data_IF_583563497108
#
_entry.id   IF_583563497108
#
_cell.length_a   1.000
_cell.length_b   1.000
_cell.length_c   1.000
_cell.angle_alpha   90.00
_cell.angle_beta   90.00
_cell.angle_gamma   90.00
#
_symmetry.space_group_name_H-M   'P 1'
#
loop_
_entity.id
_entity.type
_entity.pdbx_description
1 polymer ?
#
# COMPACT_ATOMS: atom_id res chain seq x y z
N UNK A 1 7.26 -1.85 -17.39
CA UNK A 1 8.13 -1.00 -16.81
C UNK A 1 8.04 -1.18 -15.22
N UNK A 2 9.38 -1.65 -14.78
CA UNK A 2 9.35 -1.67 -13.11
C UNK A 2 8.63 -0.76 -12.60
N UNK A 3 6.98 -0.72 -11.99
CA UNK A 3 6.95 -0.18 -10.94
C UNK A 3 7.91 0.20 -9.97
N UNK A 4 7.88 1.64 -9.57
CA UNK A 4 8.65 2.24 -8.50
C UNK A 4 8.13 1.89 -7.28
N UNK A 5 8.75 1.57 -6.35
CA UNK A 5 8.64 1.09 -4.90
C UNK A 5 7.54 2.59 -4.11
N UNK A 6 8.11 3.45 -5.01
CA UNK A 6 7.46 5.40 -4.69
C UNK A 6 5.93 4.88 -5.22
N UNK A 7 6.09 5.06 -6.61
CA UNK A 7 4.76 4.55 -7.06
C UNK A 7 3.76 3.10 -6.30
N UNK A 8 4.13 2.32 -6.06
CA UNK A 8 3.31 1.50 -5.12
C UNK A 8 3.03 1.52 -3.86
N UNK A 9 4.05 2.52 -3.19
CA UNK A 9 3.58 3.18 -2.30
C UNK A 9 2.12 3.60 -2.07
N UNK A 10 2.53 4.84 -3.30
CA UNK A 10 1.15 5.73 -3.16
C UNK A 10 -0.02 5.55 -3.40
N UNK A 11 -0.06 4.59 -4.58
CA UNK A 11 -1.46 3.76 -4.86
C UNK A 11 -1.66 3.13 -3.90
N UNK A 12 -0.85 2.42 -3.17
CA UNK A 12 -1.76 1.33 -2.06
C UNK A 12 -1.94 2.45 -0.88
N UNK A 13 -1.25 3.63 -0.54
CA UNK A 13 -1.64 5.06 0.44
C UNK A 13 -2.81 5.48 -0.08
N UNK A 14 -3.01 5.35 -1.09
CA UNK A 14 -4.63 6.37 -1.75
C UNK A 14 -5.63 5.38 -1.66
N UNK A 15 -5.23 3.98 -1.84
CA UNK A 15 -6.57 3.40 -1.48
C UNK A 15 -7.20 3.19 0.22
N UNK A 16 -5.83 3.14 0.80
CA UNK A 16 -6.41 3.00 2.40
C UNK A 16 -7.24 4.24 2.80
N UNK A 17 -6.95 5.87 2.00
CA UNK A 17 -7.52 6.81 2.34
C UNK A 17 -9.16 7.00 1.82
N UNK A 18 -9.21 6.54 0.38
CA UNK A 18 -10.65 5.72 -0.25
C UNK A 18 -11.16 5.04 0.91
N UNK A 19 -10.80 4.07 1.36
CA UNK A 19 -11.34 2.82 2.23
C UNK A 19 -11.94 4.30 3.61
N UNK A 20 -10.92 4.67 4.12
CA UNK A 20 -11.49 5.64 5.32
C UNK A 20 -12.21 7.04 4.72
N UNK A 21 -12.56 7.10 3.64
CA UNK A 21 -13.55 8.07 3.44
C UNK A 21 -14.91 7.26 2.18
N UNK A 22 -15.39 6.25 2.50
CA UNK A 22 -16.52 5.25 1.76
C UNK A 22 -16.93 5.13 2.62
N UNK A 23 -18.23 5.65 2.87
CA UNK A 23 -19.53 4.69 3.51
C UNK A 23 -20.21 3.44 2.73
N UNK A 24 -20.27 3.46 1.69
CA UNK A 24 -20.84 2.61 0.86
C UNK A 24 -20.15 1.09 1.09
N UNK A 25 -21.03 0.32 1.70
CA UNK A 25 -20.50 -0.84 1.55
C UNK A 25 -19.82 -1.68 0.70
N UNK A 26 -20.57 -1.90 -0.53
CA UNK A 26 -20.07 -2.46 -2.07
C UNK A 26 -18.60 -1.91 -2.24
N UNK A 27 -18.53 -0.54 -2.52
CA UNK A 27 -17.32 0.17 -2.99
C UNK A 27 -16.06 -0.12 -1.76
N UNK A 28 -16.99 -0.12 -0.43
CA UNK A 28 -15.70 -0.46 0.47
C UNK A 28 -15.38 -1.56 0.06
N UNK A 29 -16.05 -3.33 -0.54
CA UNK A 29 -15.97 -4.42 -0.62
C UNK A 29 -14.79 -4.39 -1.21
N UNK A 30 -14.99 -3.53 -2.72
CA UNK A 30 -13.84 -3.46 -3.98
C UNK A 30 -12.76 -3.08 -3.36
N UNK A 31 -12.70 -1.74 -2.65
CA UNK A 31 -11.19 -1.22 -2.18
C UNK A 31 -10.62 -2.26 -1.36
N UNK A 32 -11.10 -3.03 -0.49
CA UNK A 32 -10.75 -3.72 0.47
C UNK A 32 -10.22 -4.97 0.20
N UNK A 33 -10.53 -5.78 -1.41
CA UNK A 33 -10.14 -6.40 -2.17
C UNK A 33 -8.85 -5.63 -3.22
N UNK A 34 -8.95 -4.59 -3.11
CA UNK A 34 -7.76 -3.49 -4.29
C UNK A 34 -6.63 -3.08 -2.90
N UNK A 35 -6.81 -3.16 -2.11
CA UNK A 35 -5.83 -2.92 -1.24
C UNK A 35 -5.18 -4.23 -0.29
N UNK A 36 -5.62 -4.85 -0.50
CA UNK A 36 -5.22 -6.27 -0.54
C UNK A 36 -4.30 -6.72 -1.35
N UNK A 37 -4.51 -6.79 -2.90
CA UNK A 37 -3.62 -6.88 -3.82
C UNK A 37 -2.31 -5.92 -3.71
N UNK A 38 -2.74 -4.53 -3.72
CA UNK A 38 -1.49 -3.69 -3.24
C UNK A 38 -0.58 -3.87 -2.69
N UNK A 39 -1.19 -4.55 -1.20
CA UNK A 39 -0.48 -4.27 0.07
C UNK A 39 0.76 -5.85 -0.47
N UNK A 40 0.26 -6.90 -1.46
CA UNK A 40 0.77 -8.09 -1.42
C UNK A 40 1.89 -7.93 -2.68
N UNK A 41 1.43 -6.67 -3.83
CA UNK A 41 2.22 -6.03 -4.41
C UNK A 41 3.62 -5.53 -3.86
N UNK A 42 3.20 -4.72 -2.75
CA UNK A 42 4.21 -3.71 -2.23
C UNK A 42 4.66 -4.71 -1.12
N UNK A 43 4.22 -5.35 -0.69
CA UNK A 43 5.59 -6.71 0.18
C UNK A 43 6.22 -7.08 -0.97
N UNK A 44 6.01 -7.49 -1.91
CA UNK A 44 7.08 -8.16 -3.09
C UNK A 44 8.23 -7.19 -3.73
N UNK A 45 7.83 -6.00 -3.83
CA UNK A 45 9.11 -5.09 -3.74
C UNK A 45 9.88 -4.61 -2.58
N UNK A 46 9.08 -4.66 -1.52
CA UNK A 46 9.88 -4.34 -0.28
C UNK A 46 10.84 -5.66 -0.25
N UNK A 47 10.27 -6.79 -0.52
CA UNK A 47 11.59 -8.08 -0.56
C UNK A 47 12.86 -8.11 -1.79
N UNK A 48 12.71 -7.70 -2.70
CA UNK A 48 13.02 -7.24 -4.00
C UNK A 48 14.04 -6.32 -3.86
N UNK A 49 13.74 -5.36 -2.67
CA UNK A 49 14.93 -4.34 -2.60
C UNK A 49 15.22 -4.66 -1.39
N UNK A 50 15.52 -5.72 -0.89
CA UNK A 50 16.27 -5.71 0.63
C UNK A 50 16.06 -5.09 1.37
N UNK A 51 14.68 -4.56 2.25
CA UNK A 51 13.66 -3.66 2.39
C UNK A 51 13.12 -4.64 4.17
N UNK A 52 13.51 -5.01 4.96
CA UNK A 52 13.23 -5.19 5.95
C UNK A 52 11.70 -4.58 7.01
N UNK A 53 10.94 -5.40 6.70
CA UNK A 53 9.38 -5.05 7.29
C UNK A 53 9.02 -6.40 8.61
N UNK A 54 8.35 -6.05 9.48
CA UNK A 54 8.26 -6.84 10.64
C UNK A 54 7.04 -7.59 10.25
N UNK A 55 5.83 -6.86 10.59
CA UNK A 55 4.40 -7.43 10.26
C UNK A 55 3.87 -6.23 9.10
N UNK A 56 2.57 -6.79 9.00
CA UNK A 56 1.45 -6.11 8.15
C UNK A 56 1.36 -4.60 8.21
N UNK A 57 1.50 -4.22 9.71
CA UNK A 57 1.45 -2.64 10.21
C UNK A 57 2.52 -2.08 9.92
N UNK A 58 3.75 -2.50 9.95
CA UNK A 58 5.46 -1.95 9.71
C UNK A 58 5.34 -1.84 7.98
N UNK A 59 4.37 -2.57 7.24
CA UNK A 59 4.78 -2.22 5.91
C UNK A 59 3.58 -1.45 5.19
N UNK A 60 2.98 -0.89 5.83
CA UNK A 60 2.07 0.14 5.65
C UNK A 60 2.65 1.13 6.13
N UNK A 61 3.18 1.31 7.20
CA UNK A 61 3.81 2.42 7.73
C UNK A 61 4.76 3.00 6.71
N UNK A 62 5.60 1.74 6.04
CA UNK A 62 7.03 2.27 5.51
C UNK A 62 6.02 2.96 4.25
N UNK A 63 5.17 2.16 3.31
CA UNK A 63 4.35 2.50 1.96
C UNK A 63 4.05 4.45 2.57
N UNK A 64 3.83 4.58 3.71
CA UNK A 64 3.24 6.04 3.94
C UNK A 64 4.62 6.83 4.27
N UNK A 65 5.34 6.34 4.56
CA UNK A 65 6.65 7.23 4.61
C UNK A 65 7.41 7.47 3.08
N UNK A 66 7.58 6.15 2.21
CA UNK A 66 7.24 6.27 1.11
C UNK A 66 6.76 7.21 0.21
N UNK A 67 5.68 7.30 0.16
CA UNK A 67 4.40 8.01 -0.68
C UNK A 67 4.63 9.49 0.28
N UNK A 68 5.21 9.93 1.00
CA UNK A 68 5.69 11.04 1.66
C UNK A 68 7.20 11.90 1.58
N UNK A 69 7.56 11.05 0.76
CA UNK A 69 9.45 11.18 0.44
C UNK A 69 9.97 11.37 1.60
N UNK A 70 9.62 10.77 2.66
CA UNK A 70 10.08 10.80 4.05
C UNK A 70 11.69 9.83 4.25
N UNK A 71 11.86 9.17 3.28
CA UNK A 71 12.59 7.49 3.07
C UNK A 71 14.06 7.77 2.10
#
# INVERSE_FOLDING_TARGET
>A
MKESLYQAAKEYVEVIEKIEKTADPKRLQLLEEKRVELHWKFIDLLKNQGIKYKDRDHATRIAIRIANGEL
#
